data_IF_635907759768
#
_entry.id   IF_635907759768
#
_cell.length_a   1.000
_cell.length_b   1.000
_cell.length_c   1.000
_cell.angle_alpha   90.00
_cell.angle_beta   90.00
_cell.angle_gamma   90.00
#
_symmetry.space_group_name_H-M   'P 1'
#
loop_
_entity.id
_entity.type
_entity.pdbx_description
1 polymer ?
#
# COMPACT_ATOMS: atom_id res chain seq x y z
N UNK A 1 -4.97 15.20 -23.93
CA UNK A 1 -3.85 15.89 -23.83
C UNK A 1 -3.20 15.67 -24.39
N UNK A 2 -2.16 16.36 -25.75
CA UNK A 2 -1.23 16.33 -26.78
C UNK A 2 0.16 16.35 -25.96
N UNK A 3 0.95 15.83 -26.94
CA UNK A 3 2.04 15.85 -26.60
C UNK A 3 3.08 16.80 -26.04
N UNK A 4 2.51 17.67 -26.36
CA UNK A 4 2.88 19.30 -26.32
C UNK A 4 2.42 20.21 -25.46
N UNK A 5 0.85 19.77 -25.15
CA UNK A 5 0.61 20.22 -23.78
C UNK A 5 1.29 19.57 -22.67
N UNK A 6 1.33 18.48 -22.58
CA UNK A 6 2.71 17.78 -21.68
C UNK A 6 3.53 18.18 -21.44
N UNK A 7 4.42 19.29 -22.36
CA UNK A 7 5.75 19.37 -22.56
C UNK A 7 5.53 21.13 -22.31
N UNK A 8 4.85 21.63 -22.06
CA UNK A 8 4.80 23.01 -21.34
C UNK A 8 3.86 23.37 -20.41
N UNK A 9 3.05 22.32 -19.94
CA UNK A 9 2.80 22.21 -18.69
C UNK A 9 3.52 22.69 -17.43
N UNK A 10 3.37 23.58 -16.89
CA UNK A 10 3.84 23.65 -15.36
C UNK A 10 3.18 22.69 -14.13
N UNK A 11 3.89 21.69 -14.08
CA UNK A 11 4.02 20.72 -13.10
C UNK A 11 4.57 21.24 -11.58
N UNK A 12 3.91 21.50 -10.65
CA UNK A 12 4.30 21.94 -9.30
C UNK A 12 3.78 20.85 -8.35
N UNK A 13 4.67 20.53 -7.38
CA UNK A 13 4.51 19.78 -6.87
C UNK A 13 4.48 20.31 -5.44
N UNK A 14 3.17 20.19 -5.10
CA UNK A 14 2.93 21.50 -3.58
C UNK A 14 3.11 20.61 -2.44
N UNK A 15 2.07 19.25 -2.19
CA UNK A 15 1.86 18.42 -0.99
C UNK A 15 2.30 17.29 -0.86
N UNK A 16 3.97 16.39 -1.49
CA UNK A 16 4.00 15.13 -1.30
C UNK A 16 3.50 14.29 -0.69
N UNK A 17 3.51 13.26 -0.49
CA UNK A 17 3.31 12.09 0.28
C UNK A 17 3.23 10.75 -0.61
N UNK A 18 3.89 10.11 0.45
CA UNK A 18 3.58 8.75 0.61
C UNK A 18 2.66 7.33 1.00
N UNK A 19 2.42 6.97 0.20
CA UNK A 19 1.47 6.22 0.45
C UNK A 19 2.23 4.35 0.82
N UNK A 20 2.20 3.24 0.96
CA UNK A 20 2.58 2.40 1.55
C UNK A 20 1.33 1.22 1.88
N UNK A 21 1.03 0.55 0.54
CA UNK A 21 -0.02 0.04 0.87
C UNK A 21 0.23 -1.94 1.30
N UNK A 22 -0.11 -2.72 2.03
CA UNK A 22 0.31 -3.63 2.81
C UNK A 22 -0.50 -4.89 2.60
N UNK A 23 -0.09 -5.81 2.49
CA UNK A 23 -1.69 -7.39 2.37
C UNK A 23 -0.48 -8.36 2.30
N UNK A 24 -1.05 -9.19 2.51
CA UNK A 24 -0.58 -10.83 2.51
C UNK A 24 -1.56 -11.69 1.61
N UNK A 25 -0.58 -12.01 0.97
CA UNK A 25 -0.44 -13.40 -0.13
C UNK A 25 -0.88 -14.94 0.33
N UNK A 26 -2.03 -15.60 -0.03
CA UNK A 26 -1.90 -17.09 0.37
C UNK A 26 -1.10 -18.02 0.07
N UNK A 27 -0.69 -17.53 -1.58
CA UNK A 27 0.98 -18.33 -2.29
C UNK A 27 2.10 -18.33 -1.10
N UNK A 28 2.25 -17.41 -0.50
CA UNK A 28 3.53 -17.33 1.01
C UNK A 28 3.01 -18.59 1.33
N UNK A 29 2.32 -19.25 1.60
CA UNK A 29 1.86 -21.05 2.41
C UNK A 29 2.72 -21.70 1.40
N UNK A 30 2.70 -21.74 0.43
CA UNK A 30 3.58 -22.80 -0.35
C UNK A 30 4.84 -22.76 -0.58
N UNK A 31 5.98 -21.77 0.45
CA UNK A 31 6.82 -21.84 0.49
C UNK A 31 7.65 -20.80 -0.77
N UNK A 32 7.06 -20.05 -1.39
CA UNK A 32 7.32 -19.56 -2.72
C UNK A 32 7.87 -17.99 -1.99
N UNK A 33 8.05 -17.82 -0.70
CA UNK A 33 8.58 -16.87 -0.08
C UNK A 33 9.16 -17.17 1.06
N UNK A 34 10.46 -16.20 1.01
CA UNK A 34 11.30 -16.45 2.14
C UNK A 34 10.98 -15.94 3.52
N UNK A 35 10.27 -14.90 3.07
CA UNK A 35 9.39 -14.19 4.52
C UNK A 35 7.87 -15.07 4.54
N UNK A 36 8.20 -14.59 5.49
CA UNK A 36 6.81 -15.13 6.36
C UNK A 36 5.71 -13.95 6.68
N UNK A 37 4.59 -14.67 6.06
CA UNK A 37 3.57 -13.60 6.49
C UNK A 37 3.67 -12.73 7.92
N UNK A 38 4.27 -13.50 8.82
CA UNK A 38 4.65 -12.32 10.11
C UNK A 38 5.61 -11.06 10.41
N UNK A 39 6.92 -11.49 8.73
CA UNK A 39 7.60 -10.49 8.81
C UNK A 39 6.85 -9.15 8.29
N UNK A 40 6.02 -9.62 7.45
CA UNK A 40 4.76 -8.83 6.54
C UNK A 40 4.18 -7.32 7.98
N UNK A 41 3.49 -7.80 8.71
CA UNK A 41 3.03 -7.29 9.99
C UNK A 41 4.47 -6.31 10.80
N UNK A 42 5.40 -7.30 11.23
CA UNK A 42 6.62 -6.75 11.69
C UNK A 42 7.01 -5.41 11.03
N UNK A 43 7.45 -5.11 9.30
CA UNK A 43 7.30 -4.60 8.47
C UNK A 43 6.59 -3.40 8.53
N UNK A 44 4.94 -3.41 8.98
CA UNK A 44 3.85 -2.79 8.77
C UNK A 44 4.58 -1.85 10.41
N UNK A 45 4.55 -2.70 11.22
CA UNK A 45 4.62 -1.62 12.07
C UNK A 45 6.03 -1.12 12.60
N UNK A 46 7.41 -1.15 11.73
CA UNK A 46 8.52 -0.74 11.30
C UNK A 46 8.10 0.61 10.64
N UNK A 47 7.03 0.65 9.67
CA UNK A 47 7.03 1.62 8.67
C UNK A 47 5.96 2.96 9.83
N UNK A 48 5.29 2.11 10.34
CA UNK A 48 4.33 3.09 11.47
C UNK A 48 4.83 3.51 12.75
N UNK A 49 6.58 2.77 12.86
CA UNK A 49 6.93 3.84 13.84
C UNK A 49 8.31 4.65 13.47
N UNK A 50 8.52 4.80 12.04
CA UNK A 50 9.49 5.30 11.28
C UNK A 50 10.50 4.67 10.94
N UNK A 51 11.10 3.68 11.02
CA UNK A 51 12.05 2.85 11.38
C UNK A 51 12.54 2.29 9.88
N UNK A 52 11.55 2.66 9.21
CA UNK A 52 12.23 1.83 7.84
C UNK A 52 12.81 3.41 6.65
N UNK A 53 13.94 2.53 5.92
CA UNK A 53 14.32 3.52 5.17
C UNK A 53 13.61 4.65 4.21
N UNK A 54 12.04 4.28 3.88
CA UNK A 54 11.39 5.12 3.71
C UNK A 54 10.73 6.44 4.27
N UNK A 55 10.57 5.71 5.47
CA UNK A 55 10.58 6.51 6.38
C UNK A 55 11.31 7.79 6.54
N UNK A 56 12.89 7.67 6.33
CA UNK A 56 13.80 8.38 6.48
C UNK A 56 14.47 9.67 5.33
N UNK A 57 13.47 8.46 3.91
CA UNK A 57 13.60 9.84 3.11
C UNK A 57 12.32 10.73 2.80
N UNK A 58 10.94 9.76 3.76
CA UNK A 58 10.10 10.85 4.00
C UNK A 58 10.59 12.16 4.47
N UNK A 59 10.86 12.22 5.71
CA UNK A 59 11.51 13.06 7.00
C UNK A 59 12.10 13.85 5.60
N UNK A 60 13.23 13.28 5.73
CA UNK A 60 14.14 14.07 4.97
C UNK A 60 13.83 15.01 3.68
N UNK A 61 12.50 14.42 2.80
CA UNK A 61 11.77 15.27 2.16
C UNK A 61 10.75 16.37 2.81
N UNK A 62 10.61 16.09 4.07
CA UNK A 62 9.38 17.18 4.27
C UNK A 62 7.92 16.43 4.02
N UNK A 63 8.01 15.05 3.32
CA UNK A 63 6.66 14.32 3.12
C UNK A 63 5.68 13.46 4.11
N UNK A 64 4.52 13.42 4.08
CA UNK A 64 4.19 12.82 4.75
C UNK A 64 3.99 10.96 4.35
N UNK A 65 4.12 10.29 5.24
CA UNK A 65 3.90 9.04 5.33
C UNK A 65 2.76 8.35 5.68
N UNK A 66 1.74 7.38 4.74
CA UNK A 66 1.28 6.89 5.33
C UNK A 66 0.96 5.44 4.72
N UNK A 67 0.93 4.20 6.08
CA UNK A 67 0.75 3.29 5.98
C UNK A 67 -0.90 2.25 5.53
N UNK A 68 -1.58 1.97 4.66
CA UNK A 68 -2.39 1.20 4.69
C UNK A 68 -2.51 -0.51 4.88
N UNK A 69 -3.14 -0.84 5.67
CA UNK A 69 -3.44 -2.21 5.64
C UNK A 69 -4.27 -2.54 4.60
N UNK A 70 -4.15 -3.46 3.38
CA UNK A 70 -5.19 -3.94 2.57
C UNK A 70 -5.55 -5.37 2.82
N UNK A 71 -4.69 -6.10 4.17
CA UNK A 71 -5.27 -7.64 3.93
C UNK A 71 -4.03 -8.11 4.61
N UNK A 72 -3.36 -7.74 5.19
CA UNK A 72 -2.31 -8.67 6.37
C UNK A 72 -2.79 -9.42 6.98
N UNK A 73 -2.16 -10.78 6.95
CA UNK A 73 -2.74 -12.45 7.35
C UNK A 73 -3.15 -11.79 9.28
N UNK A 74 -1.95 -10.97 9.71
CA UNK A 74 -1.60 -10.48 11.49
C UNK A 74 -2.19 -9.49 11.09
N UNK A 75 -3.09 -8.62 11.70
CA UNK A 75 -3.52 -6.60 11.91
C UNK A 75 -2.13 -6.06 12.45
N UNK A 76 -1.92 -5.07 12.48
CA UNK A 76 -0.45 -4.68 13.20
C UNK A 76 -0.82 -3.89 14.12
N UNK A 77 -0.45 -3.98 15.31
CA UNK A 77 -1.12 -3.09 16.98
C UNK A 77 -0.62 -1.75 16.76
N UNK A 78 -0.84 -0.92 15.54
CA UNK A 78 -0.43 0.37 15.15
C UNK A 78 -1.78 1.32 15.31
N UNK A 79 -2.16 2.01 15.44
CA UNK A 79 -3.43 3.36 15.62
C UNK A 79 -2.98 4.53 14.38
N UNK A 80 -1.97 3.97 14.05
CA UNK A 80 -1.43 4.92 12.99
C UNK A 80 -1.63 4.35 11.45
N UNK A 81 -1.92 3.09 11.08
CA UNK A 81 -1.89 2.46 10.28
C UNK A 81 -3.52 2.26 10.06
N UNK A 82 -3.56 2.55 8.76
CA UNK A 82 -4.99 3.20 7.97
C UNK A 82 -5.80 1.97 7.72
N UNK A 83 -6.62 1.04 8.25
CA UNK A 83 -7.27 -0.40 7.62
C UNK A 83 -8.26 0.49 6.88
N UNK A 84 -7.66 -1.14 5.66
CA UNK A 84 -8.46 -0.75 4.38
C UNK A 84 -8.52 -1.84 4.17
N UNK A 85 -8.60 -2.75 5.12
CA UNK A 85 -8.33 -4.77 5.06
C UNK A 85 -9.55 -4.89 4.32
N UNK A 86 -9.13 -5.94 3.16
CA UNK A 86 -9.98 -6.29 2.02
C UNK A 86 -10.21 -7.75 2.54
N UNK A 87 -9.40 -8.64 3.38
CA UNK A 87 -9.68 -9.77 3.73
C UNK A 87 -8.82 -10.16 4.93
N UNK A 88 -8.27 -11.60 5.31
CA UNK A 88 -7.05 -11.76 5.63
C UNK A 88 -6.32 -12.86 5.14
N UNK A 89 -5.23 -11.81 4.33
CA UNK A 89 -4.96 -12.61 3.14
C UNK A 89 -5.91 -12.69 1.67
N UNK A 90 -5.00 -13.06 0.59
CA UNK A 90 -5.77 -13.66 -0.55
C UNK A 90 -5.62 -15.10 -0.46
N UNK A 91 -6.53 -15.63 -1.35
CA UNK A 91 -6.32 -17.08 -1.37
C UNK A 91 -4.97 -17.73 -2.26
N UNK A 92 -4.33 -18.74 -1.97
CA UNK A 92 -3.46 -19.56 -3.09
C UNK A 92 -4.04 -19.45 -4.33
N UNK A 93 -3.70 -19.07 -5.05
CA UNK A 93 -4.09 -18.48 -6.76
C UNK A 93 -3.94 -20.08 -7.43
N UNK A 94 -3.16 -20.97 -7.11
CA UNK A 94 -3.08 -22.25 -8.04
C UNK A 94 -3.47 -23.40 -7.21
N UNK A 95 -4.65 -22.96 -6.83
CA UNK A 95 -5.74 -23.56 -6.05
C UNK A 95 -7.28 -23.18 -6.24
N UNK A 96 -7.54 -22.36 -5.87
CA UNK A 96 -8.79 -21.17 -5.97
C UNK A 96 -8.23 -19.57 -6.25
N UNK A 97 -9.37 -18.99 -7.22
CA UNK A 97 -9.80 -17.92 -7.22
C UNK A 97 -8.61 -16.80 -6.05
N UNK A 98 -7.75 -16.13 -6.25
CA UNK A 98 -7.36 -15.38 -4.96
C UNK A 98 -8.65 -14.50 -4.42
N UNK A 99 -9.23 -14.02 -4.86
CA UNK A 99 -10.35 -13.00 -4.32
C UNK A 99 -11.45 -13.26 -4.97
N UNK A 100 -13.01 -13.52 -4.37
CA UNK A 100 -14.15 -13.21 -5.62
C UNK A 100 -14.45 -11.76 -6.12
N UNK A 101 -14.43 -11.92 -7.04
CA UNK A 101 -14.83 -10.58 -8.00
C UNK A 101 -15.75 -9.14 -7.41
N UNK A 102 -16.55 -10.44 -6.60
CA UNK A 102 -17.21 -9.15 -5.70
C UNK A 102 -16.77 -8.75 -4.80
N UNK A 103 -15.98 -9.39 -4.08
CA UNK A 103 -15.26 -9.14 -3.02
C UNK A 103 -14.06 -8.07 -3.07
N UNK A 104 -13.58 -8.19 -4.66
CA UNK A 104 -12.38 -7.29 -5.58
C UNK A 104 -13.21 -6.02 -5.87
N UNK A 105 -14.59 -5.82 -5.85
CA UNK A 105 -14.77 -4.68 -6.24
C UNK A 105 -15.34 -3.43 -5.55
N UNK A 106 -16.24 -3.95 -4.15
CA UNK A 106 -16.69 -2.78 -3.54
C UNK A 106 -15.32 -1.82 -2.62
N UNK A 107 -14.49 -3.03 -2.11
CA UNK A 107 -13.26 -2.84 -0.98
C UNK A 107 -12.45 -2.05 -1.91
N UNK A 108 -11.67 -2.82 -3.56
CA UNK A 108 -11.13 -2.31 -4.04
C UNK A 108 -11.27 -0.57 -4.26
N UNK A 109 -12.40 0.03 -4.34
CA UNK A 109 -12.95 0.84 -4.50
C UNK A 109 -13.42 1.86 -3.42
N UNK A 110 -13.15 1.27 -2.59
CA UNK A 110 -12.91 1.78 -1.13
C UNK A 110 -11.67 2.33 -1.15
N UNK A 111 -10.68 1.51 -1.09
CA UNK A 111 -9.14 1.86 -0.85
C UNK A 111 -8.85 2.77 -2.10
N UNK A 112 -9.25 2.91 -3.28
CA UNK A 112 -9.26 3.90 -4.63
C UNK A 112 -9.85 5.13 -4.23
N UNK A 113 -10.83 5.15 -3.37
CA UNK A 113 -11.56 6.12 -2.74
C UNK A 113 -10.55 6.71 -1.23
N UNK A 114 -9.44 6.24 -0.76
CA UNK A 114 -8.47 6.71 0.18
C UNK A 114 -7.73 7.34 -0.42
N UNK A 115 -7.08 6.40 -1.73
CA UNK A 115 -6.04 7.19 -2.84
C UNK A 115 -6.81 8.24 -3.49
N UNK A 116 -7.77 8.44 -3.81
CA UNK A 116 -8.55 9.84 -4.50
C UNK A 116 -8.79 10.71 -3.27
N UNK A 117 -9.22 10.92 -1.58
CA UNK A 117 -9.47 11.69 -0.88
C UNK A 117 -8.24 12.02 -0.59
N UNK A 118 -7.18 11.84 -0.85
CA UNK A 118 -5.99 12.28 -0.46
C UNK A 118 -5.26 13.21 -1.41
N UNK A 119 -5.84 12.29 -2.60
CA UNK A 119 -5.45 13.52 -4.09
C UNK A 119 -6.20 14.68 -4.12
N UNK A 120 -7.26 14.11 -3.88
CA UNK A 120 -8.62 15.32 -3.68
C UNK A 120 -8.02 16.85 -2.21
N UNK A 121 -7.24 16.28 -1.49
CA UNK A 121 -6.95 17.15 -0.16
C UNK A 121 -5.65 17.99 -0.78
N UNK A 122 -5.24 18.04 -2.32
CA UNK A 122 -4.00 18.18 -2.84
C UNK A 122 -2.69 17.60 -2.85
N UNK A 123 -2.80 16.37 -1.92
CA UNK A 123 -1.31 15.16 -1.40
C UNK A 123 -1.26 14.37 -3.06
N UNK A 124 -0.03 14.73 -3.62
CA UNK A 124 0.55 13.87 -4.49
C UNK A 124 1.13 12.65 -3.97
N UNK A 125 0.70 11.42 -4.93
CA UNK A 125 0.61 10.33 -4.46
C UNK A 125 1.97 9.40 -5.17
N UNK A 126 2.81 9.00 -4.33
CA UNK A 126 3.74 8.03 -4.67
C UNK A 126 3.41 6.88 -3.99
N UNK A 127 2.83 5.93 -4.97
CA UNK A 127 2.65 4.20 -4.20
C UNK A 127 3.78 3.53 -4.55
N UNK A 128 4.43 2.74 -3.40
CA UNK A 128 5.24 1.66 -3.25
C UNK A 128 5.07 0.83 -2.29
N UNK A 129 4.88 -0.67 -2.90
CA UNK A 129 5.07 -1.78 -1.81
C UNK A 129 4.68 -2.56 -2.95
N UNK A 130 5.18 -3.94 -3.02
CA UNK A 130 5.32 -5.22 -3.25
C UNK A 130 5.84 -6.31 -2.26
N UNK A 131 5.73 -7.10 -1.79
CA UNK A 131 6.21 -8.05 -0.96
C UNK A 131 6.89 -9.33 -2.22
N UNK A 132 7.45 -9.47 -2.63
CA UNK A 132 7.60 -10.41 -3.59
C UNK A 132 9.14 -10.29 -4.43
N UNK A 133 10.39 -11.20 -3.78
CA UNK A 133 11.48 -11.98 -3.76
C UNK A 133 10.99 -13.01 -4.87
N UNK A 134 11.38 -12.76 -5.92
CA UNK A 134 11.97 -13.91 -7.09
C UNK A 134 11.76 -14.72 -6.55
#
# INVERSE_FOLDING_TARGET
>A
MSEDELRTADFSITHPCICVFAGDYGIASEGVSIASSEVTSQMVTNFAQGGAAICVLARQLGWRLNVVDCGILTAPHNNTVIDCRLGVSTNSFHHQVAMTQSATGERADECRSIGRRRIRAGMQLICLWRNGHR
#
